data_IF_924100532244
#
_entry.id   IF_924100532244
#
_cell.length_a   1.000
_cell.length_b   1.000
_cell.length_c   1.000
_cell.angle_alpha   90.00
_cell.angle_beta   90.00
_cell.angle_gamma   90.00
#
_symmetry.space_group_name_H-M   'P 1'
#
loop_
_entity.id
_entity.type
_entity.pdbx_description
1 polymer ?
#
# COMPACT_ATOMS: atom_id res chain seq x y z
N UNK A 1 13.32 9.05 12.86
CA UNK A 1 14.16 8.26 11.25
C UNK A 1 15.14 8.19 10.85
N UNK A 2 15.99 9.58 10.96
CA UNK A 2 17.40 9.86 10.61
C UNK A 2 18.25 9.18 11.62
N UNK A 3 18.41 9.22 13.00
CA UNK A 3 19.11 8.45 13.53
C UNK A 3 19.28 6.92 13.34
N UNK A 4 18.26 6.04 13.27
CA UNK A 4 18.34 4.93 12.20
C UNK A 4 18.71 4.77 11.26
N UNK A 5 18.56 5.49 10.06
CA UNK A 5 19.16 5.51 9.23
C UNK A 5 20.83 5.77 8.94
N UNK A 6 21.35 7.03 9.77
CA UNK A 6 23.03 7.13 10.59
C UNK A 6 23.23 5.85 10.56
N UNK A 7 22.61 4.67 12.29
CA UNK A 7 23.06 3.93 12.35
C UNK A 7 23.12 2.86 11.44
N UNK A 8 22.60 2.78 10.38
CA UNK A 8 22.57 1.73 9.13
C UNK A 8 23.34 1.97 8.38
N UNK A 9 23.19 3.16 7.84
CA UNK A 9 23.96 3.56 6.37
C UNK A 9 25.64 2.96 6.62
N UNK A 10 26.11 3.03 7.49
CA UNK A 10 27.50 2.00 7.28
C UNK A 10 27.29 0.59 6.79
N UNK A 11 26.35 -0.15 7.33
CA UNK A 11 26.99 -1.63 7.43
C UNK A 11 25.75 -2.12 6.33
N UNK A 12 24.36 -1.32 5.61
CA UNK A 12 23.90 -1.67 4.46
C UNK A 12 23.92 -1.00 3.70
N UNK A 13 23.70 -1.15 2.30
CA UNK A 13 22.97 -0.14 1.55
C UNK A 13 22.04 -0.22 0.79
N UNK A 14 21.39 0.92 0.35
CA UNK A 14 19.83 0.88 -0.22
C UNK A 14 19.70 -0.17 -1.07
N UNK A 15 20.85 -0.66 -1.97
CA UNK A 15 20.40 -1.68 -2.82
C UNK A 15 19.89 -3.15 -2.26
N UNK A 16 21.30 -2.90 -1.25
CA UNK A 16 21.03 -4.40 -0.44
C UNK A 16 19.41 -4.14 0.58
N UNK A 17 19.07 -2.92 0.99
CA UNK A 17 17.70 -3.15 1.51
C UNK A 17 16.63 -3.21 0.98
N UNK A 18 16.68 -3.00 -0.63
CA UNK A 18 15.59 -2.81 -1.56
C UNK A 18 15.61 -4.67 -1.57
N UNK A 19 16.69 -5.14 -1.73
CA UNK A 19 17.18 -6.83 -2.37
C UNK A 19 16.08 -7.72 -1.55
N UNK A 20 16.58 -7.39 0.12
CA UNK A 20 16.01 -7.89 0.98
C UNK A 20 14.21 -7.71 1.01
N UNK A 21 14.05 -6.29 0.95
CA UNK A 21 12.56 -5.79 1.04
C UNK A 21 12.32 -6.81 -0.05
N UNK A 22 12.46 -7.11 -1.37
CA UNK A 22 11.79 -6.85 -2.60
C UNK A 22 10.81 -8.05 -2.64
N UNK A 23 10.97 -9.34 -1.49
CA UNK A 23 10.06 -10.23 -1.70
C UNK A 23 8.95 -9.88 -1.44
N UNK A 24 8.34 -8.58 -0.41
CA UNK A 24 7.91 -8.31 0.65
C UNK A 24 6.77 -7.09 -0.14
N UNK A 25 7.69 -6.82 -0.94
CA UNK A 25 7.09 -5.64 -1.80
C UNK A 25 6.08 -6.00 -2.71
N UNK A 26 4.97 -5.50 -2.65
CA UNK A 26 3.84 -5.88 -3.52
C UNK A 26 3.95 -4.83 -4.75
N UNK A 27 4.45 -3.58 -5.09
CA UNK A 27 4.50 -3.23 -5.94
C UNK A 27 5.48 -4.01 -7.15
N UNK A 28 6.33 -5.38 -6.82
CA UNK A 28 6.90 -6.04 -7.50
C UNK A 28 6.08 -7.22 -8.47
N UNK A 29 4.83 -7.21 -7.89
CA UNK A 29 4.09 -8.90 -8.15
C UNK A 29 2.89 -8.03 -8.80
N UNK A 30 2.43 -6.47 -9.22
CA UNK A 30 1.89 -6.25 -9.54
C UNK A 30 1.00 -7.06 -10.51
N UNK A 31 1.52 -7.41 -11.73
CA UNK A 31 1.10 -8.80 -12.89
C UNK A 31 0.57 -9.88 -12.12
N UNK A 32 1.08 -10.44 -10.79
CA UNK A 32 0.54 -11.66 -10.15
C UNK A 32 -0.52 -11.20 -9.21
N UNK A 33 -0.94 -9.81 -9.31
CA UNK A 33 -1.67 -9.28 -8.34
C UNK A 33 -3.31 -9.14 -9.38
N UNK A 34 -2.78 -8.99 -10.84
CA UNK A 34 -3.59 -8.49 -12.36
C UNK A 34 -4.23 -10.01 -12.41
N UNK A 35 -3.68 -10.71 -11.72
CA UNK A 35 -4.56 -12.42 -12.30
C UNK A 35 -6.24 -12.07 -12.26
N UNK A 36 -6.81 -12.79 -13.72
CA UNK A 36 -8.15 -12.71 -14.04
C UNK A 36 -8.87 -12.92 -12.97
N UNK A 37 -8.79 -14.14 -12.08
CA UNK A 37 -9.67 -14.91 -10.98
C UNK A 37 -9.15 -14.82 -9.48
N UNK A 38 -8.57 -13.24 -9.10
CA UNK A 38 -8.30 -12.40 -7.96
C UNK A 38 -9.23 -10.95 -7.82
N UNK A 39 -9.84 -11.49 -6.83
CA UNK A 39 -10.57 -9.74 -6.28
C UNK A 39 -9.54 -9.13 -5.58
N UNK A 40 -9.89 -7.82 -6.18
CA UNK A 40 -8.93 -6.84 -4.79
C UNK A 40 -9.62 -5.96 -4.31
N UNK A 41 -9.21 -6.00 -3.38
CA UNK A 41 -10.43 -4.91 -2.63
C UNK A 41 -9.26 -4.27 -1.86
N UNK A 42 -9.28 -2.81 -2.63
CA UNK A 42 -8.17 -1.74 -1.65
C UNK A 42 -8.98 -0.77 -0.84
N UNK A 43 -8.75 -0.01 0.50
CA UNK A 43 -9.31 1.05 1.48
C UNK A 43 -8.43 2.05 1.56
N UNK A 44 -8.10 2.95 1.26
CA UNK A 44 -7.01 4.09 1.33
C UNK A 44 -7.70 5.38 2.19
N UNK A 45 -6.91 5.82 3.26
CA UNK A 45 -7.17 7.07 4.23
C UNK A 45 -6.23 8.31 3.28
N UNK A 46 -7.28 8.88 2.65
CA UNK A 46 -6.68 10.37 2.49
C UNK A 46 -5.92 11.26 2.77
N UNK A 47 -5.88 11.19 4.33
CA UNK A 47 -4.96 11.79 5.39
C UNK A 47 -4.03 10.81 6.34
N UNK A 48 -3.82 9.95 5.41
CA UNK A 48 -2.50 9.02 6.02
C UNK A 48 -1.84 9.61 5.89
N UNK A 49 -0.85 9.52 7.61
CA UNK A 49 0.53 10.12 7.58
C UNK A 49 1.14 9.26 7.95
N UNK A 50 1.51 8.04 8.25
CA UNK A 50 1.89 7.06 8.57
C UNK A 50 2.73 6.16 6.66
N UNK A 51 1.54 6.07 6.16
CA UNK A 51 1.81 5.65 4.56
C UNK A 51 1.25 6.39 3.60
N UNK A 52 1.76 7.54 3.22
CA UNK A 52 1.60 8.67 2.51
C UNK A 52 0.53 8.39 1.17
N UNK A 53 -0.02 8.91 1.08
CA UNK A 53 -1.56 8.56 -0.41
C UNK A 53 -0.68 8.18 -1.36
N UNK A 54 0.38 9.53 -1.88
CA UNK A 54 0.97 9.19 -2.70
C UNK A 54 1.93 8.26 -3.38
N UNK A 55 2.31 6.80 -2.23
CA UNK A 55 2.58 5.99 -2.02
C UNK A 55 1.85 4.87 -2.55
N UNK A 56 0.46 5.15 -1.97
CA UNK A 56 -0.79 4.50 -2.64
C UNK A 56 -1.43 4.40 -3.62
N UNK A 57 -1.09 5.59 -4.14
CA UNK A 57 -1.98 6.12 -5.82
C UNK A 57 -1.17 5.75 -6.44
N UNK A 58 0.44 5.22 -6.11
CA UNK A 58 1.28 5.33 -7.52
C UNK A 58 0.80 3.64 -7.64
N UNK A 59 0.79 2.76 -6.43
CA UNK A 59 0.77 1.16 -6.66
C UNK A 59 -0.24 1.06 -7.10
N UNK A 60 -1.70 1.75 -6.96
CA UNK A 60 -2.60 1.99 -7.76
C UNK A 60 -2.90 1.97 -8.79
N UNK A 61 -1.97 2.62 -9.55
CA UNK A 61 -1.62 2.84 -11.02
C UNK A 61 -1.07 1.77 -11.01
N UNK A 62 0.11 1.53 -10.74
CA UNK A 62 0.77 0.00 -11.30
C UNK A 62 -0.27 -0.94 -11.39
N UNK A 63 -0.75 -1.14 -10.34
CA UNK A 63 -2.48 -2.25 -10.27
C UNK A 63 -2.83 -2.01 -11.74
N UNK A 64 -3.59 -0.84 -11.85
CA UNK A 64 -4.03 -0.75 -13.27
C UNK A 64 -3.72 -1.02 -14.44
N UNK A 65 -2.23 -0.66 -14.67
CA UNK A 65 -1.13 -0.63 -15.46
C UNK A 65 -0.61 -2.33 -16.15
N UNK A 66 -0.69 -2.82 -15.01
CA UNK A 66 -0.83 -4.50 -15.36
C UNK A 66 -1.81 -5.30 -15.95
N UNK A 67 -3.01 -4.30 -15.54
CA UNK A 67 -4.68 -4.64 -15.96
C UNK A 67 -5.54 -5.52 -14.76
N UNK A 68 -4.81 -4.98 -13.64
CA UNK A 68 -6.05 -5.37 -12.33
C UNK A 68 -7.12 -4.40 -12.58
N UNK A 69 -8.26 -5.04 -11.74
CA UNK A 69 -9.29 -3.60 -11.81
C UNK A 69 -10.23 -4.33 -10.12
N UNK A 70 -9.03 -3.68 -9.25
CA UNK A 70 -9.22 -3.09 -8.05
C UNK A 70 -10.46 -2.59 -7.33
N UNK A 71 -11.38 -3.19 -6.92
CA UNK A 71 -12.54 -2.11 -6.38
C UNK A 71 -11.71 -1.35 -4.92
N UNK A 72 -11.72 0.16 -5.22
CA UNK A 72 -10.96 1.12 -4.43
C UNK A 72 -12.10 1.89 -3.69
N UNK A 73 -12.02 1.72 -2.29
CA UNK A 73 -12.83 2.44 -1.12
C UNK A 73 -11.69 3.46 -1.04
N UNK A 74 -11.65 5.07 -0.97
CA UNK A 74 -11.34 6.06 -0.55
C UNK A 74 -11.81 6.59 0.47
N UNK A 75 -11.54 6.67 2.03
CA UNK A 75 -11.98 7.60 2.98
C UNK A 75 -11.25 8.68 3.62
N UNK A 76 -12.06 10.00 3.88
CA UNK A 76 -11.34 10.78 4.21
C UNK A 76 -10.77 11.23 5.18
N UNK A 77 -10.01 10.26 5.87
CA UNK A 77 -9.55 9.72 7.24
C UNK A 77 -8.26 9.29 7.52
N UNK A 78 -7.64 9.73 8.79
CA UNK A 78 -5.98 8.99 9.09
C UNK A 78 -5.86 7.88 8.89
N UNK A 79 -4.36 7.04 9.30
CA UNK A 79 -4.08 5.70 9.05
C UNK A 79 -4.90 4.85 10.29
N UNK A 80 -4.89 5.54 11.05
CA UNK A 80 -5.24 4.77 12.51
C UNK A 80 -7.21 4.79 13.11
N UNK A 81 -7.62 5.88 11.96
CA UNK A 81 -9.19 6.19 12.12
C UNK A 81 -9.99 5.10 11.29
N UNK A 82 -8.98 4.25 9.96
CA UNK A 82 -9.40 3.04 9.04
C UNK A 82 -9.90 2.28 10.11
N UNK A 83 -9.55 1.86 11.14
CA UNK A 83 -9.67 1.09 12.13
C UNK A 83 -11.03 1.27 13.01
N UNK A 84 -11.59 2.61 13.13
CA UNK A 84 -12.09 3.17 14.07
C UNK A 84 -13.90 3.52 13.08
N UNK A 85 -14.74 3.18 13.84
CA UNK A 85 -16.41 3.81 13.57
C UNK A 85 -16.25 5.58 12.73
N UNK A 86 -16.54 5.91 12.22
CA UNK A 86 -17.36 5.13 11.27
C UNK A 86 -17.09 4.34 10.23
N UNK A 87 -15.33 4.29 9.59
CA UNK A 87 -14.73 3.88 8.42
C UNK A 87 -14.81 2.54 8.76
N UNK A 88 -14.04 1.77 9.64
CA UNK A 88 -14.62 0.40 9.63
C UNK A 88 -15.20 -0.31 9.10
N UNK A 89 -16.85 0.20 9.75
CA UNK A 89 -18.10 -0.34 8.66
C UNK A 89 -18.00 -0.47 7.66
N UNK A 90 -17.56 1.15 6.60
CA UNK A 90 -17.56 1.62 5.79
C UNK A 90 -16.78 0.51 4.73
N UNK A 91 -15.59 0.63 4.84
CA UNK A 91 -14.89 -0.25 4.90
C UNK A 91 -15.44 -1.94 4.37
N UNK A 92 -15.64 -2.89 5.49
CA UNK A 92 -16.21 -4.37 5.46
C UNK A 92 -17.43 -3.88 4.78
N UNK A 93 -18.17 -2.65 4.59
CA UNK A 93 -19.48 -2.92 3.79
C UNK A 93 -19.26 -2.86 2.59
N UNK A 94 -18.48 -2.52 1.82
CA UNK A 94 -17.87 -1.97 0.40
C UNK A 94 -17.37 -3.24 -0.38
N UNK A 95 -16.96 -4.45 1.06
CA UNK A 95 -16.41 -5.57 0.14
C UNK A 95 -17.41 -6.25 -0.24
N UNK A 96 -17.02 -6.65 -1.89
CA UNK A 96 -17.60 -6.70 -3.10
C UNK A 96 -17.71 -8.77 -3.25
#
# INVERSE_FOLDING_TARGET
TRSIRDSLEPEIELTDLRRAWGPLNLENYAHSLARPDLDLQVVLAKRDKVVLPELSERFMQRLKDAGARPNILELNCGHYSLAMPPYILLAGSSLK
#
